data_IF_320389470442
#
_entry.id   IF_320389470442
#
_cell.length_a   1.000
_cell.length_b   1.000
_cell.length_c   1.000
_cell.angle_alpha   90.00
_cell.angle_beta   90.00
_cell.angle_gamma   90.00
#
_symmetry.space_group_name_H-M   'P 1'
#
loop_
_entity.id
_entity.type
_entity.pdbx_description
1 polymer ?
#
# COMPACT_ATOMS: atom_id res chain seq x y z
N UNK A 1 8.38 4.51 14.62
CA UNK A 1 7.81 4.26 15.57
C UNK A 1 8.18 3.79 16.52
N UNK A 2 8.03 3.60 17.91
CA UNK A 2 8.31 2.70 18.97
C UNK A 2 7.89 1.51 18.46
N UNK A 3 8.63 -0.10 18.69
CA UNK A 3 8.22 -1.18 19.17
C UNK A 3 6.70 -1.34 19.24
N UNK A 4 6.34 -1.14 20.52
CA UNK A 4 4.69 -1.05 21.19
C UNK A 4 3.77 -0.35 19.95
N UNK A 5 4.22 1.16 19.39
CA UNK A 5 3.43 1.45 18.37
C UNK A 5 3.15 0.75 17.63
N UNK A 6 4.45 0.40 16.99
CA UNK A 6 4.28 -0.57 15.42
C UNK A 6 3.66 -1.67 16.00
N UNK A 7 3.38 -2.49 17.18
CA UNK A 7 2.79 -3.16 17.33
C UNK A 7 1.31 -3.01 17.39
N UNK A 8 0.94 -2.02 17.95
CA UNK A 8 -0.05 -1.41 18.17
C UNK A 8 -0.86 -0.76 16.66
N UNK A 9 -0.16 -0.57 15.79
CA UNK A 9 -0.63 -0.39 14.40
C UNK A 9 -1.02 -1.53 13.76
N UNK A 10 0.09 -2.67 13.94
CA UNK A 10 -0.47 -3.50 12.90
C UNK A 10 -1.56 -4.74 13.31
N UNK A 11 -1.21 -4.63 14.72
CA UNK A 11 -2.54 -5.68 15.83
C UNK A 11 -4.09 -4.75 15.71
N UNK A 12 -4.19 -3.52 15.63
CA UNK A 12 -5.47 -2.62 15.86
C UNK A 12 -6.21 -2.40 14.50
N UNK A 13 -5.49 -2.44 13.50
CA UNK A 13 -5.86 -2.59 11.95
C UNK A 13 -6.01 -4.17 11.27
N UNK A 14 -5.17 -4.92 11.76
CA UNK A 14 -5.63 -6.19 11.28
C UNK A 14 -6.85 -6.74 12.05
N UNK A 15 -7.17 -6.40 13.06
CA UNK A 15 -8.86 -7.25 13.87
C UNK A 15 -9.95 -6.10 13.30
N UNK A 16 -9.66 -4.68 12.96
CA UNK A 16 -10.74 -3.94 12.52
C UNK A 16 -10.68 -4.52 11.23
N UNK A 17 -10.39 -4.80 10.54
CA UNK A 17 -10.33 -5.48 9.20
C UNK A 17 -10.98 -6.83 9.14
N UNK A 18 -10.41 -7.72 10.22
CA UNK A 18 -11.24 -9.28 10.22
C UNK A 18 -12.33 -8.91 11.05
N UNK A 19 -12.58 -7.71 11.49
CA UNK A 19 -14.13 -7.64 12.23
C UNK A 19 -15.23 -7.61 11.31
N UNK A 20 -14.80 -6.72 10.39
CA UNK A 20 -15.66 -5.74 9.53
C UNK A 20 -15.74 -5.93 7.69
N UNK A 21 -14.55 -6.41 7.35
CA UNK A 21 -14.06 -6.06 6.03
C UNK A 21 -13.87 -7.90 5.44
N UNK A 22 -13.70 -9.12 6.43
CA UNK A 22 -13.64 -10.46 5.79
C UNK A 22 -14.49 -10.40 5.32
N UNK A 23 -14.39 -11.37 4.45
CA UNK A 23 -15.34 -12.12 3.38
C UNK A 23 -16.33 -11.13 2.37
N UNK A 24 -15.96 -9.77 2.35
CA UNK A 24 -17.02 -8.55 1.75
C UNK A 24 -16.14 -8.48 0.64
N UNK A 25 -14.71 -9.16 0.39
CA UNK A 25 -13.71 -8.74 -0.96
C UNK A 25 -12.62 -9.53 -0.93
N UNK A 26 -11.57 -8.70 -2.24
CA UNK A 26 -10.40 -10.03 -2.13
C UNK A 26 -9.66 -8.88 -2.80
N UNK A 27 -8.24 -10.10 -3.54
CA UNK A 27 -7.35 -8.91 -4.09
C UNK A 27 -6.77 -9.87 -5.62
N UNK A 28 -6.06 -9.61 -6.15
CA UNK A 28 -5.50 -10.39 -7.36
C UNK A 28 -4.31 -9.51 -7.70
N UNK A 29 -3.86 -10.22 -8.47
CA UNK A 29 -2.02 -9.92 -8.80
C UNK A 29 -2.45 -10.39 -10.43
N UNK A 30 -1.89 -9.51 -11.39
CA UNK A 30 -2.36 -9.71 -12.74
C UNK A 30 -0.34 -9.18 -13.22
N UNK A 31 -0.35 -10.49 -13.83
CA UNK A 31 1.43 -10.12 -15.20
C UNK A 31 0.83 -9.55 -16.35
N UNK A 32 0.77 -7.88 -15.79
CA UNK A 32 0.21 -6.80 -16.94
C UNK A 32 0.76 -5.62 -16.51
N UNK A 33 1.41 -4.53 -17.06
CA UNK A 33 1.30 -2.74 -17.07
C UNK A 33 0.09 -2.39 -15.85
N UNK A 34 0.05 -1.18 -15.45
CA UNK A 34 -1.35 -0.51 -14.45
C UNK A 34 -2.15 -0.08 -15.60
N UNK A 35 -1.32 0.33 -17.16
CA UNK A 35 -1.91 0.85 -17.78
C UNK A 35 -3.05 -0.26 -18.79
N UNK A 36 -2.49 -1.24 -18.92
CA UNK A 36 -3.38 -2.60 -19.80
C UNK A 36 -3.96 -2.92 -18.24
N UNK A 37 -4.18 -3.27 -16.91
CA UNK A 37 -4.76 -2.96 -15.95
C UNK A 37 -6.19 -1.95 -16.12
N UNK A 38 -5.50 -0.97 -16.52
CA UNK A 38 -6.91 0.25 -16.67
C UNK A 38 -7.84 -0.18 -17.78
N UNK A 39 -7.38 -0.26 -18.66
CA UNK A 39 -7.48 -1.04 -19.71
C UNK A 39 -8.83 -2.10 -19.77
N UNK A 40 -7.89 -2.85 -19.16
CA UNK A 40 -9.07 -4.72 -18.81
C UNK A 40 -10.03 -3.99 -17.69
N UNK A 41 -9.92 -3.34 -17.23
CA UNK A 41 -11.49 -2.67 -16.09
C UNK A 41 -12.45 -1.84 -16.72
N UNK A 42 -11.94 -1.04 -18.08
CA UNK A 42 -13.12 -0.98 -18.64
C UNK A 42 -14.13 -1.32 -19.00
N UNK A 43 -15.09 -1.02 -18.89
CA UNK A 43 -16.41 -1.82 -19.35
C UNK A 43 -16.81 -2.95 -17.50
N UNK A 44 -16.02 -3.07 -16.78
CA UNK A 44 -16.26 -3.67 -15.73
C UNK A 44 -17.29 -2.87 -14.44
N UNK A 45 -18.46 -3.24 -13.96
CA UNK A 45 -19.41 -2.01 -13.51
C UNK A 45 -18.72 -2.16 -12.24
N UNK A 46 -19.00 -3.80 -11.81
CA UNK A 46 -18.51 -3.89 -10.09
C UNK A 46 -17.21 -3.04 -9.51
N UNK A 47 -17.39 -3.14 -8.63
CA UNK A 47 -16.23 -2.11 -7.85
C UNK A 47 -14.86 -3.02 -8.18
N UNK A 48 -13.67 -2.70 -9.06
CA UNK A 48 -12.64 -3.19 -8.92
C UNK A 48 -11.69 -2.01 -9.01
N UNK A 49 -10.65 -2.07 -8.36
CA UNK A 49 -9.56 -1.17 -8.16
C UNK A 49 -8.26 -1.38 -8.40
N UNK A 50 -7.41 -0.52 -8.73
CA UNK A 50 -5.97 -0.92 -8.68
C UNK A 50 -5.43 -0.54 -7.10
N UNK A 51 -5.13 -1.47 -6.64
CA UNK A 51 -4.81 -1.68 -5.13
C UNK A 51 -2.99 -1.00 -5.01
N UNK A 52 -2.43 -1.68 -6.06
CA UNK A 52 -0.65 -1.17 -5.89
C UNK A 52 0.01 -1.86 -7.52
N UNK A 53 1.15 -1.31 -7.85
CA UNK A 53 1.66 -1.10 -8.70
C UNK A 53 3.16 -1.51 -8.29
N UNK A 54 3.21 -2.77 -8.38
CA UNK A 54 4.82 -3.53 -7.82
C UNK A 54 6.18 -3.22 -9.14
N UNK A 55 5.60 -2.97 -10.17
CA UNK A 55 6.69 -2.91 -11.53
C UNK A 55 5.92 -2.89 -12.70
N UNK A 56 6.42 -2.67 -13.60
CA UNK A 56 6.10 -2.20 -15.41
C UNK A 56 5.36 -3.86 -15.86
N UNK A 57 5.43 -4.72 -15.09
CA UNK A 57 4.57 -5.65 -15.41
C UNK A 57 3.89 -6.71 -14.10
N UNK A 58 3.65 -5.92 -13.23
CA UNK A 58 3.24 -6.51 -12.17
C UNK A 58 2.25 -5.47 -11.23
N UNK A 59 1.01 -5.90 -11.61
CA UNK A 59 -0.43 -4.76 -11.06
C UNK A 59 -1.16 -5.89 -10.07
N UNK A 60 -1.47 -4.93 -8.61
CA UNK A 60 -2.18 -5.54 -8.23
C UNK A 60 -3.27 -5.25 -7.58
N UNK A 61 -4.92 -5.75 -8.13
CA UNK A 61 -6.24 -4.97 -7.75
C UNK A 61 -7.00 -5.67 -6.64
N UNK A 62 -7.81 -4.90 -6.50
CA UNK A 62 -9.11 -5.19 -5.27
C UNK A 62 -10.00 -4.67 -5.23
N UNK A 63 -11.13 -5.15 -4.79
CA UNK A 63 -12.72 -5.07 -5.50
C UNK A 63 -13.32 -6.28 -4.73
N UNK A 64 -14.93 -6.47 -5.44
CA UNK A 64 -15.81 -7.46 -4.46
C UNK A 64 -15.51 -8.32 -5.35
N UNK A 65 -16.15 -10.21 -4.74
CA UNK A 65 -16.08 -10.88 -5.59
C UNK A 65 -16.30 -10.62 -6.77
N UNK A 66 -17.22 -10.58 -7.15
CA UNK A 66 -17.92 -10.09 -8.38
C UNK A 66 -17.25 -9.78 -9.39
N UNK A 67 -16.61 -8.24 -9.17
CA UNK A 67 -15.79 -7.54 -10.09
C UNK A 67 -14.67 -8.20 -10.41
N UNK A 68 -13.98 -9.26 -9.11
CA UNK A 68 -12.89 -9.75 -9.38
C UNK A 68 -12.85 -11.38 -10.19
N UNK A 69 -14.13 -11.67 -10.16
CA UNK A 69 -14.48 -13.24 -10.82
C UNK A 69 -14.84 -12.37 -12.69
N UNK A 70 -15.19 -10.93 -12.59
CA UNK A 70 -15.69 -10.34 -14.44
C UNK A 70 -14.20 -10.16 -15.29
N UNK A 71 -13.24 -9.52 -13.73
CA UNK A 71 -11.74 -9.19 -14.51
C UNK A 71 -11.63 -10.40 -14.84
N UNK A 72 -11.39 -11.63 -13.62
CA UNK A 72 -10.71 -12.95 -14.32
C UNK A 72 -11.21 -13.47 -15.78
N UNK A 73 -12.42 -13.35 -15.93
CA UNK A 73 -12.83 -14.12 -17.30
C UNK A 73 -12.21 -13.03 -18.33
N UNK A 74 -12.27 -11.76 -18.47
CA UNK A 74 -10.89 -10.66 -18.98
C UNK A 74 -10.40 -11.42 -19.49
N UNK A 75 -9.26 -11.44 -18.40
CA UNK A 75 -7.66 -12.07 -18.19
C UNK A 75 -7.61 -12.95 -19.01
N UNK A 76 -8.72 -14.33 -18.69
CA UNK A 76 -8.63 -15.58 -19.74
C UNK A 76 -8.53 -14.88 -21.00
N UNK A 77 -9.50 -14.53 -21.54
CA UNK A 77 -9.54 -14.22 -22.99
C UNK A 77 -8.98 -13.42 -23.83
N UNK A 78 -8.11 -12.75 -22.78
CA UNK A 78 -7.06 -11.58 -23.62
C UNK A 78 -5.55 -12.07 -23.42
N UNK A 79 -5.81 -13.49 -22.88
CA UNK A 79 -4.60 -14.06 -22.58
C UNK A 79 -3.39 -13.48 -21.26
N UNK A 80 -4.20 -12.51 -20.28
CA UNK A 80 -3.58 -11.90 -18.74
C UNK A 80 -3.26 -13.29 -17.87
N UNK A 81 -2.12 -13.58 -17.33
CA UNK A 81 -1.84 -14.10 -16.29
C UNK A 81 -2.84 -13.41 -14.56
N UNK A 82 -3.81 -14.33 -14.11
CA UNK A 82 -4.31 -13.38 -13.16
C UNK A 82 -3.98 -14.67 -12.34
N UNK A 83 -3.77 -14.14 -10.64
CA UNK A 83 -3.67 -14.95 -9.65
C UNK A 83 -4.46 -14.63 -8.55
N UNK A 84 -5.56 -15.40 -7.83
CA UNK A 84 -6.10 -14.34 -6.97
C UNK A 84 -5.03 -14.74 -5.44
N UNK A 85 -4.90 -13.71 -4.68
CA UNK A 85 -4.32 -13.54 -3.63
C UNK A 85 -5.14 -13.85 -2.14
N UNK A 86 -4.81 -15.16 -1.85
CA UNK A 86 -5.05 -15.75 -0.57
C UNK A 86 -5.28 -14.46 0.58
N UNK A 87 -6.88 -13.45 0.55
CA UNK A 87 -7.08 -12.79 0.99
C UNK A 87 -8.79 -12.61 1.25
N UNK A 88 -9.60 -12.05 1.86
CA UNK A 88 -10.94 -11.79 1.67
C UNK A 88 -11.22 -10.76 2.08
N UNK A 89 -10.70 -9.72 1.93
CA UNK A 89 -11.06 -8.20 2.02
C UNK A 89 -10.10 -7.53 0.44
N UNK A 90 -10.97 -6.22 -0.13
CA UNK A 90 -10.02 -5.49 -0.58
C UNK A 90 -9.56 -4.16 -0.30
N UNK A 91 -8.12 -4.59 0.50
CA UNK A 91 -7.17 -3.39 0.72
C UNK A 91 -6.88 -3.06 -0.46
N UNK A 92 -6.77 -1.69 0.01
CA UNK A 92 -6.57 0.11 -1.14
C UNK A 92 -7.67 0.18 -1.70
N UNK A 93 -8.78 -0.62 -1.57
CA UNK A 93 -10.08 -0.02 -2.08
C UNK A 93 -11.07 0.79 -0.71
N UNK A 94 -12.39 1.43 -1.59
CA UNK A 94 -12.95 2.33 -1.10
C UNK A 94 -13.82 1.55 0.02
N UNK A 95 -13.59 0.28 0.39
CA UNK A 95 -14.24 -0.85 0.85
C UNK A 95 -13.82 -0.52 2.67
N UNK A 96 -12.41 0.09 2.81
CA UNK A 96 -11.81 0.62 3.60
C UNK A 96 -12.07 1.66 4.42
N UNK A 97 -13.29 2.35 3.49
CA UNK A 97 -13.69 3.89 3.71
C UNK A 97 -14.11 3.58 5.00
N UNK A 98 -15.19 2.21 5.56
CA UNK A 98 -16.06 1.96 6.48
C UNK A 98 -15.11 1.71 7.47
N UNK A 99 -13.84 1.94 7.66
CA UNK A 99 -13.07 1.27 9.45
C UNK A 99 -12.17 3.04 9.25
N UNK A 100 -12.39 3.64 8.61
CA UNK A 100 -11.66 5.46 8.43
C UNK A 100 -11.54 5.86 10.40
N UNK A 101 -13.12 5.93 10.84
CA UNK A 101 -13.15 6.87 11.92
C UNK A 101 -12.61 5.63 12.64
N UNK A 102 -13.10 4.02 12.87
CA UNK A 102 -12.12 3.47 13.86
C UNK A 102 -10.98 3.60 14.18
N UNK A 103 -10.11 3.36 12.94
CA UNK A 103 -8.58 3.12 12.19
C UNK A 103 -8.15 4.76 13.29
N UNK A 104 -8.68 6.20 12.51
CA UNK A 104 -8.17 6.99 13.51
C UNK A 104 -8.18 7.24 15.37
N UNK A 105 -9.45 6.43 16.10
CA UNK A 105 -9.78 6.22 16.93
C UNK A 105 -8.89 5.57 17.71
N UNK A 106 -8.48 4.10 16.73
CA UNK A 106 -7.70 3.71 17.61
C UNK A 106 -6.22 3.96 17.32
N UNK A 107 -5.67 4.36 16.75
CA UNK A 107 -4.38 4.75 16.64
C UNK A 107 -4.09 6.13 17.08
N UNK A 108 -5.23 6.82 17.49
CA UNK A 108 -4.83 8.64 18.37
C UNK A 108 -3.78 8.40 19.32
N UNK A 109 -3.74 7.66 20.15
CA UNK A 109 -2.56 7.44 20.88
C UNK A 109 -0.89 7.22 20.22
N UNK A 110 -0.77 7.01 19.50
CA UNK A 110 0.48 6.74 18.69
C UNK A 110 1.12 8.11 18.46
N UNK A 111 2.40 8.03 18.72
CA UNK A 111 3.33 8.81 18.62
C UNK A 111 4.29 8.44 17.76
N UNK A 112 4.02 9.03 16.27
CA UNK A 112 5.43 9.05 15.21
C UNK A 112 6.66 10.15 15.63
N UNK A 113 7.36 9.53 15.86
CA UNK A 113 9.08 10.21 15.98
C UNK A 113 9.71 10.02 14.97
N UNK A 114 10.90 11.43 14.41
CA UNK A 114 11.41 11.40 13.35
C UNK A 114 12.29 9.95 13.04
N UNK A 115 12.33 10.14 11.95
CA UNK A 115 12.93 8.53 11.48
C UNK A 115 14.38 8.83 11.53
N UNK A 116 15.36 7.60 11.89
CA UNK A 116 16.97 7.94 12.25
C UNK A 116 17.18 7.17 10.55
N UNK A 117 16.46 6.43 10.00
CA UNK A 117 17.32 6.19 8.85
C UNK A 117 15.95 6.67 7.97
N UNK A 118 16.67 6.81 6.25
CA UNK A 118 15.61 6.75 5.43
C UNK A 118 14.77 6.09 5.08
N UNK A 119 13.10 6.70 5.16
CA UNK A 119 12.16 5.88 5.04
C UNK A 119 11.70 6.60 3.29
N UNK A 120 11.47 5.51 2.74
CA UNK A 120 10.83 5.56 1.25
C UNK A 120 9.22 5.09 1.48
N UNK A 121 7.93 6.33 1.38
CA UNK A 121 7.06 5.97 1.33
C UNK A 121 6.44 5.69 0.45
N UNK A 122 6.06 4.62 0.09
CA UNK A 122 4.94 3.71 -0.91
C UNK A 122 3.97 4.21 -1.05
N UNK A 123 3.49 5.13 -0.06
CA UNK A 123 1.78 6.08 0.11
C UNK A 123 1.86 7.09 -0.40
N UNK A 124 3.08 7.89 -0.41
CA UNK A 124 3.63 9.70 -0.94
C UNK A 124 4.54 9.73 -1.71
N UNK A 125 5.18 8.46 -2.17
CA UNK A 125 5.94 8.24 -3.27
C UNK A 125 7.35 8.90 -2.98
N UNK A 126 7.15 9.10 -1.76
CA UNK A 126 8.95 10.18 -1.27
C UNK A 126 9.27 10.01 -0.64
N UNK A 127 10.77 10.37 -0.15
CA UNK A 127 11.85 10.12 1.20
C UNK A 127 11.44 10.72 2.40
N UNK A 128 11.62 10.10 3.57
CA UNK A 128 11.08 10.96 4.61
C UNK A 128 13.12 11.21 4.91
N UNK A 129 13.54 11.73 5.05
CA UNK A 129 15.14 12.02 5.62
C UNK A 129 15.25 11.95 6.69
N UNK A 130 16.61 11.28 6.98
CA UNK A 130 16.59 11.20 8.62
C UNK A 130 17.22 13.33 8.95
N UNK A 131 16.97 13.42 10.07
CA UNK A 131 17.86 14.65 10.98
C UNK A 131 19.02 14.27 10.67
N UNK A 132 19.92 14.79 9.53
CA UNK A 132 21.50 15.11 9.82
C UNK A 132 21.48 16.39 11.10
N UNK A 133 21.45 16.19 12.42
CA UNK A 133 22.28 16.70 12.98
C UNK A 133 23.45 17.87 12.58
N UNK A 134 23.26 19.05 12.63
CA UNK A 134 24.33 19.78 11.93
C UNK A 134 26.10 19.57 12.50
N UNK A 135 26.21 18.88 11.08
CA UNK A 135 28.18 18.26 11.46
C UNK A 135 28.60 19.33 12.67
N UNK A 136 28.99 18.83 13.70
CA UNK A 136 29.79 19.22 15.01
C UNK A 136 31.02 19.65 14.20
N UNK A 137 30.83 21.13 14.01
CA UNK A 137 31.95 21.69 13.48
C UNK A 137 33.31 21.03 14.85
N UNK A 138 33.69 20.38 14.44
CA UNK A 138 35.06 20.35 14.50
C UNK A 138 36.17 21.15 14.07
N UNK A 139 36.12 22.16 14.57
CA UNK A 139 37.35 22.68 14.39
C UNK A 139 38.37 22.27 13.40
N UNK A 140 38.68 22.20 12.29
CA UNK A 140 40.15 21.92 10.97
C UNK A 140 39.99 21.29 10.31
N UNK A 141 38.84 20.08 9.95
CA UNK A 141 39.45 18.79 9.27
C UNK A 141 38.17 19.00 8.47
N UNK A 142 37.95 19.52 7.00
CA UNK A 142 36.62 19.06 6.20
C UNK A 142 36.63 17.70 5.29
N UNK A 143 35.33 16.81 5.60
CA UNK A 143 35.25 15.90 5.48
C UNK A 143 34.16 16.16 4.27
N UNK A 144 34.38 15.98 2.77
CA UNK A 144 33.03 16.43 1.78
C UNK A 144 32.62 15.06 1.80
N UNK A 145 31.19 14.78 2.30
CA UNK A 145 30.24 14.30 2.10
C UNK A 145 30.14 14.07 0.96
N UNK A 146 29.97 13.77 0.05
CA UNK A 146 29.35 13.59 -1.44
C UNK A 146 27.65 13.55 -1.01
N UNK A 147 26.71 14.68 -1.68
CA UNK A 147 25.91 14.96 -1.65
C UNK A 147 25.33 13.99 -2.70
N UNK A 148 24.41 12.85 -2.77
CA UNK A 148 23.67 12.13 -3.56
C UNK A 148 22.58 12.55 -3.41
N UNK A 149 22.70 13.52 -4.63
CA UNK A 149 21.05 14.19 -5.07
C UNK A 149 20.58 13.06 -5.76
N UNK A 150 19.05 13.06 -5.30
CA UNK A 150 18.06 12.42 -6.51
C UNK A 150 18.13 13.35 -6.90
#
# INVERSE_FOLDING_TARGET
LSLADGARVVALRSRAIAAELAGHGGMASLAASVSDVRRLLDGITEPVTVAAVNGPATTVVSGTPEGLDALRARCERDGVRYRRIPVDYASHSGQVDALADRILADLAPIRAGRAQVPFFSTVTGDCRKPYAPSPLRVRGRSWSAARTRC
#
